data_IF_646583244425
#
_entry.id   IF_646583244425
#
_cell.length_a   1.000
_cell.length_b   1.000
_cell.length_c   1.000
_cell.angle_alpha   90.00
_cell.angle_beta   90.00
_cell.angle_gamma   90.00
#
_symmetry.space_group_name_H-M   'P 1'
#
loop_
_entity.id
_entity.type
_entity.pdbx_description
1 polymer ?
#
# COMPACT_ATOMS: atom_id res chain seq x y z
N UNK A 1 15.13 -26.21 17.75
CA UNK A 1 14.73 -24.69 17.25
C UNK A 1 15.32 -24.29 16.53
N UNK A 2 13.85 -24.95 15.20
CA UNK A 2 14.19 -24.18 13.63
C UNK A 2 14.20 -22.56 13.59
N UNK A 3 15.98 -21.90 13.61
CA UNK A 3 15.72 -20.65 13.26
C UNK A 3 15.00 -20.22 12.14
N UNK A 4 13.14 -19.27 11.76
CA UNK A 4 12.57 -19.39 10.89
C UNK A 4 13.76 -18.59 10.22
N UNK A 5 13.75 -18.55 9.38
CA UNK A 5 14.46 -17.74 7.85
C UNK A 5 13.50 -16.83 7.64
N UNK A 6 13.80 -15.94 8.29
CA UNK A 6 12.64 -14.13 7.98
C UNK A 6 13.22 -13.82 6.58
N UNK A 7 11.78 -14.37 5.79
CA UNK A 7 11.69 -14.53 4.35
C UNK A 7 12.23 -12.75 3.55
N UNK A 8 12.81 -12.43 3.17
CA UNK A 8 13.69 -11.23 2.11
C UNK A 8 11.87 -10.90 1.71
N UNK A 9 11.96 -9.64 2.41
CA UNK A 9 10.30 -8.77 1.81
C UNK A 9 10.67 -8.47 0.69
N UNK A 10 9.68 -8.38 -0.62
CA UNK A 10 9.75 -8.05 -2.01
C UNK A 10 9.19 -7.02 -1.63
N UNK A 11 9.88 -5.72 -2.39
CA UNK A 11 10.14 -4.19 -2.03
C UNK A 11 9.70 -3.93 -3.66
N UNK A 12 8.15 -3.66 -4.25
CA UNK A 12 7.82 -3.28 -5.77
C UNK A 12 7.31 -2.04 -5.75
N UNK A 13 7.31 -0.79 -6.68
CA UNK A 13 6.59 -0.12 -7.13
C UNK A 13 5.96 -0.20 -7.54
N UNK A 14 4.62 1.14 -7.40
CA UNK A 14 2.97 0.86 -8.34
C UNK A 14 3.53 1.44 -9.54
N UNK A 15 2.68 1.38 -10.59
CA UNK A 15 1.98 1.48 -11.64
C UNK A 15 4.01 1.09 -12.86
N UNK A 16 4.28 0.20 -12.27
CA UNK A 16 5.40 -0.80 -13.52
C UNK A 16 4.90 -2.17 -14.26
N UNK A 17 5.41 -2.61 -14.59
CA UNK A 17 5.57 -3.40 -15.97
C UNK A 17 6.71 -4.76 -15.92
N UNK A 18 7.24 -5.03 -14.72
CA UNK A 18 8.76 -5.36 -14.59
C UNK A 18 8.66 -6.78 -14.33
N UNK A 19 7.59 -7.32 -13.61
CA UNK A 19 7.84 -8.61 -12.54
C UNK A 19 7.77 -9.60 -13.43
N UNK A 20 8.05 -10.75 -13.78
CA UNK A 20 7.75 -12.18 -14.28
C UNK A 20 6.44 -12.42 -13.35
N UNK A 21 5.45 -12.96 -13.55
CA UNK A 21 4.50 -13.92 -12.98
C UNK A 21 4.95 -14.81 -12.29
N UNK A 22 5.70 -16.07 -13.17
CA UNK A 22 5.85 -17.15 -13.28
C UNK A 22 6.88 -17.15 -11.34
N UNK A 23 7.65 -16.54 -11.39
CA UNK A 23 8.35 -15.92 -10.21
C UNK A 23 7.38 -15.36 -8.99
N UNK A 24 6.87 -14.73 -9.28
CA UNK A 24 5.74 -13.74 -8.51
C UNK A 24 5.14 -14.94 -7.39
N UNK A 25 4.49 -16.36 -8.37
CA UNK A 25 3.80 -16.54 -8.14
C UNK A 25 3.93 -18.05 -7.30
N UNK A 26 5.79 -18.21 -7.70
CA UNK A 26 6.67 -19.34 -7.10
C UNK A 26 7.31 -19.07 -5.29
N UNK A 27 7.25 -17.75 -5.48
CA UNK A 27 7.61 -16.75 -4.26
C UNK A 27 6.99 -16.12 -3.51
N UNK A 28 5.52 -15.93 -3.63
CA UNK A 28 4.44 -15.07 -3.21
C UNK A 28 2.91 -16.11 -3.37
N UNK A 29 3.44 -17.51 -2.93
CA UNK A 29 1.77 -18.41 -3.53
C UNK A 29 0.66 -18.35 -2.80
N UNK A 30 0.59 -17.63 -1.86
CA UNK A 30 -0.45 -16.74 -0.62
C UNK A 30 -1.37 -15.99 -1.34
N UNK A 31 0.03 -14.76 -1.87
CA UNK A 31 -0.46 -13.53 -1.97
C UNK A 31 -1.31 -13.68 -4.05
N UNK A 32 -0.65 -14.34 -4.69
CA UNK A 32 -0.54 -14.68 -5.90
C UNK A 32 -1.60 -15.10 -6.26
N UNK A 33 -2.19 -16.01 -5.17
CA UNK A 33 -3.63 -16.86 -5.36
C UNK A 33 -4.29 -15.72 -4.74
N UNK A 34 -4.55 -14.82 -3.54
CA UNK A 34 -5.72 -14.09 -3.20
C UNK A 34 -5.99 -12.93 -4.20
N UNK A 35 -4.97 -12.19 -4.64
CA UNK A 35 -4.97 -11.02 -5.49
C UNK A 35 -4.93 -10.85 -6.82
N UNK A 36 -4.16 -11.56 -7.16
CA UNK A 36 -3.65 -11.95 -9.28
C UNK A 36 -4.45 -11.60 -9.95
N UNK A 37 -4.78 -11.21 -10.81
CA UNK A 37 -5.80 -10.47 -11.60
C UNK A 37 -6.81 -9.74 -11.04
N UNK A 38 -7.36 -10.04 -9.51
CA UNK A 38 -8.45 -9.56 -9.25
C UNK A 38 -9.01 -8.08 -8.86
N UNK A 39 -9.94 -7.38 -9.15
CA UNK A 39 -10.09 -5.91 -8.82
C UNK A 39 -10.53 -5.72 -8.19
N UNK A 40 -10.29 -4.24 -7.40
CA UNK A 40 -10.42 -4.01 -5.82
C UNK A 40 -12.01 -3.95 -5.33
N UNK A 41 -13.24 -4.07 -6.21
CA UNK A 41 -14.08 -4.35 -6.40
C UNK A 41 -14.62 -5.92 -5.59
N UNK A 42 -13.94 -6.80 -6.13
CA UNK A 42 -14.08 -8.33 -6.07
C UNK A 42 -13.14 -8.81 -4.65
N UNK A 43 -11.99 -7.76 -4.43
CA UNK A 43 -11.22 -7.78 -3.15
C UNK A 43 -11.69 -7.27 -1.68
N UNK A 44 -12.88 -6.63 -1.74
CA UNK A 44 -13.96 -5.56 -0.84
C UNK A 44 -15.16 -6.60 -0.19
N UNK A 45 -15.29 -7.40 -1.14
CA UNK A 45 -16.44 -8.65 -1.19
C UNK A 45 -15.84 -9.77 -0.32
N UNK A 46 -14.59 -9.66 -0.34
CA UNK A 46 -13.80 -11.36 -0.02
C UNK A 46 -13.65 -10.69 1.28
N UNK A 47 -14.26 -11.50 2.81
CA UNK A 47 -14.25 -11.70 3.70
C UNK A 47 -13.35 -12.02 4.41
N UNK A 48 -12.27 -12.77 3.91
CA UNK A 48 -10.69 -13.01 4.20
C UNK A 48 -9.79 -11.71 3.71
N UNK A 49 -10.48 -10.82 3.30
CA UNK A 49 -9.88 -9.93 3.06
C UNK A 49 -9.89 -8.32 3.76
N UNK A 50 -8.87 -8.12 4.61
CA UNK A 50 -9.21 -6.72 5.26
C UNK A 50 -8.69 -5.77 4.47
N UNK A 51 -9.44 -4.69 3.89
CA UNK A 51 -8.96 -3.82 3.14
C UNK A 51 -9.07 -2.54 4.37
N UNK A 52 -8.70 -1.76 4.15
CA UNK A 52 -8.83 0.35 5.04
C UNK A 52 -8.36 0.88 4.06
N UNK A 53 -9.46 1.69 4.38
CA UNK A 53 -10.43 2.24 4.60
C UNK A 53 -11.81 1.11 4.03
N UNK A 54 -12.75 0.95 4.61
CA UNK A 54 -13.63 -0.43 4.53
C UNK A 54 -14.65 0.12 3.51
N UNK A 55 -14.32 1.26 3.34
CA UNK A 55 -15.00 2.07 1.80
C UNK A 55 -15.08 2.40 1.10
N UNK A 56 -14.62 1.60 -0.18
CA UNK A 56 -14.18 2.12 -1.65
C UNK A 56 -15.92 2.53 -2.46
N UNK A 57 -16.51 2.59 -2.03
CA UNK A 57 -17.95 2.66 -3.01
C UNK A 57 -18.09 4.75 -2.53
N UNK A 58 -17.33 5.65 -1.62
CA UNK A 58 -17.43 6.76 -1.52
C UNK A 58 -15.87 7.35 -2.10
N UNK A 59 -15.47 6.30 -3.02
CA UNK A 59 -14.07 6.65 -3.00
C UNK A 59 -14.11 7.39 -4.34
N UNK A 60 -14.47 8.58 -5.17
CA UNK A 60 -14.68 8.93 -6.44
C UNK A 60 -12.89 8.54 -7.01
N UNK A 61 -11.40 8.43 -6.68
CA UNK A 61 -10.63 8.77 -6.96
C UNK A 61 -10.13 6.98 -7.29
N UNK A 62 -11.17 6.05 -6.76
CA UNK A 62 -10.73 4.75 -6.49
C UNK A 62 -11.18 3.78 -7.84
N UNK A 63 -11.12 4.07 -8.82
CA UNK A 63 -11.26 2.70 -10.07
C UNK A 63 -12.19 1.24 -9.14
N UNK A 64 -13.16 0.81 -9.43
CA UNK A 64 -13.42 -0.51 -8.98
C UNK A 64 -12.95 -1.53 -9.63
N UNK A 65 -12.48 -1.69 -10.67
CA UNK A 65 -12.37 -2.47 -11.65
C UNK A 65 -10.72 -2.18 -11.61
N UNK A 66 -9.81 -1.52 -11.23
CA UNK A 66 -8.40 -1.06 -11.00
C UNK A 66 -8.00 -2.47 -10.07
N UNK A 67 -7.05 -3.33 -10.46
CA UNK A 67 -6.15 -4.55 -9.60
C UNK A 67 -5.00 -4.16 -9.33
N UNK A 68 -4.80 -4.63 -8.19
CA UNK A 68 -3.25 -4.44 -7.57
C UNK A 68 -2.53 -4.91 -8.29
N UNK A 69 -2.27 -5.96 -8.58
CA UNK A 69 -1.66 -7.35 -9.96
C UNK A 69 -2.26 -7.31 -11.09
N UNK A 70 -1.74 -7.39 -11.79
CA UNK A 70 -2.54 -7.42 -13.36
C UNK A 70 -1.98 -7.76 -14.42
N UNK A 71 -2.29 -9.37 -14.75
CA UNK A 71 -0.86 -10.25 -15.59
C UNK A 71 -1.33 -9.50 -17.43
N UNK A 72 -0.28 -9.17 -17.47
CA UNK A 72 -0.07 -8.73 -18.83
C UNK A 72 0.62 -9.59 -19.66
N UNK A 73 0.94 -10.13 -21.03
CA UNK A 73 1.73 -10.49 -21.39
C UNK A 73 3.10 -11.61 -20.92
N UNK A 74 2.42 -12.29 -19.70
CA UNK A 74 3.54 -13.12 -18.87
C UNK A 74 4.37 -12.48 -17.71
N UNK A 75 3.95 -11.19 -17.18
CA UNK A 75 4.36 -10.18 -16.47
C UNK A 75 3.35 -9.54 -15.49
N UNK A 76 3.55 -9.08 -14.65
CA UNK A 76 2.70 -8.93 -13.70
C UNK A 76 2.91 -6.87 -13.60
N UNK A 77 1.87 -6.22 -14.09
CA UNK A 77 1.50 -4.81 -13.76
C UNK A 77 1.00 -5.00 -12.12
N UNK A 78 1.59 -3.26 -11.97
CA UNK A 78 1.12 -2.59 -10.55
C UNK A 78 0.34 -1.69 -10.92
N UNK A 79 -0.99 -1.79 -10.05
CA UNK A 79 -1.90 -0.50 -10.61
C UNK A 79 -1.31 0.55 -9.70
N UNK A 80 -2.31 2.05 -9.80
CA UNK A 80 -1.87 3.09 -8.49
C UNK A 80 -2.15 2.94 -7.51
N UNK A 81 -1.72 1.57 -6.94
CA UNK A 81 -1.88 1.72 -5.66
C UNK A 81 -0.72 1.69 -4.91
N UNK A 82 -0.71 2.35 -3.60
CA UNK A 82 0.85 1.99 -2.28
C UNK A 82 0.10 1.38 -1.21
N UNK A 83 1.36 0.71 -0.50
CA UNK A 83 0.97 0.40 0.77
C UNK A 83 1.30 -1.38 1.05
N UNK A 84 1.12 -1.66 2.12
CA UNK A 84 1.26 -3.19 2.57
C UNK A 84 0.25 -4.61 1.84
N UNK A 85 1.10 -5.47 1.85
CA UNK A 85 0.14 -6.63 1.59
C UNK A 85 0.84 -7.92 2.33
N UNK A 86 0.01 -8.42 3.67
CA UNK A 86 0.37 -9.63 4.55
C UNK A 86 -0.43 -10.91 4.25
N UNK A 87 0.07 -11.56 4.34
CA UNK A 87 -0.48 -12.87 4.11
C UNK A 87 -0.05 -14.05 5.00
N UNK A 88 -0.16 -14.67 6.25
CA UNK A 88 0.71 -15.41 7.31
C UNK A 88 2.05 -14.94 7.09
N UNK A 89 2.76 -15.66 6.55
CA UNK A 89 4.41 -15.16 6.61
C UNK A 89 5.05 -14.25 5.04
N UNK A 90 4.05 -14.58 4.27
CA UNK A 90 4.19 -13.42 3.08
C UNK A 90 3.88 -11.95 3.56
N UNK A 91 5.17 -11.53 3.26
CA UNK A 91 4.87 -10.11 3.46
C UNK A 91 5.91 -8.92 2.08
N UNK A 92 4.86 -8.04 1.82
CA UNK A 92 5.30 -7.38 0.19
C UNK A 92 4.26 -5.65 0.33
N UNK A 93 5.66 -4.59 0.02
CA UNK A 93 5.49 -3.24 0.36
C UNK A 93 5.53 -3.26 -1.37
N UNK A 94 4.16 -2.29 -1.77
CA UNK A 94 4.15 -1.19 -2.66
C UNK A 94 4.33 -0.54 -2.27
N UNK A 95 5.41 0.90 -3.09
CA UNK A 95 6.27 1.88 -2.90
C UNK A 95 5.64 2.63 -4.07
N UNK A 96 5.47 3.95 -4.09
CA UNK A 96 5.14 4.84 -4.88
C UNK A 96 7.03 4.88 -5.83
N UNK A 97 6.55 5.27 -7.12
CA UNK A 97 7.52 5.26 -8.05
C UNK A 97 8.44 6.67 -7.96
N UNK A 98 7.80 7.20 -7.23
CA UNK A 98 8.37 9.08 -7.04
C UNK A 98 8.77 8.46 -5.48
N UNK A 99 9.52 7.56 -4.80
CA UNK A 99 10.02 7.67 -3.67
C UNK A 99 11.51 6.78 -3.84
N UNK A 100 12.28 7.29 -3.46
CA UNK A 100 13.56 6.58 -3.89
C UNK A 100 14.29 5.57 -2.87
N UNK A 101 15.28 5.22 -2.38
CA UNK A 101 15.80 4.44 -1.76
C UNK A 101 15.69 4.71 -0.18
N UNK A 102 16.22 6.41 0.09
CA UNK A 102 16.40 6.32 1.33
C UNK A 102 15.02 7.04 1.70
N UNK A 103 14.39 8.15 0.58
CA UNK A 103 13.76 9.29 0.92
C UNK A 103 11.98 8.53 0.47
N UNK A 104 10.75 9.48 1.27
CA UNK A 104 9.73 8.91 0.71
C UNK A 104 9.10 10.52 0.41
N UNK A 105 9.67 10.89 -0.78
CA UNK A 105 9.36 11.91 -1.66
C UNK A 105 7.88 11.86 -1.95
N UNK A 106 7.07 11.40 -2.01
CA UNK A 106 5.69 11.13 -2.08
C UNK A 106 4.60 11.23 -0.75
N UNK A 107 5.31 11.00 0.42
CA UNK A 107 4.95 10.88 1.69
C UNK A 107 5.12 12.42 1.80
N UNK A 108 6.07 12.94 1.80
CA UNK A 108 6.64 14.49 1.82
C UNK A 108 5.68 15.34 1.41
N UNK A 109 5.50 15.21 -0.11
CA UNK A 109 4.57 16.03 -0.79
C UNK A 109 2.83 15.76 0.34
N UNK A 110 2.59 14.50 0.10
CA UNK A 110 1.17 14.61 0.71
C UNK A 110 1.35 15.57 2.25
N UNK A 111 2.00 15.52 2.92
CA UNK A 111 1.83 15.93 4.04
C UNK A 111 2.01 17.26 3.96
N UNK A 112 2.78 17.85 3.26
CA UNK A 112 3.05 19.67 2.91
C UNK A 112 2.01 20.04 1.79
N UNK A 113 1.63 19.66 1.10
CA UNK A 113 0.64 20.21 -0.27
C UNK A 113 -0.48 19.87 -0.47
N UNK A 114 -0.98 18.49 0.19
CA UNK A 114 -2.51 17.91 0.08
C UNK A 114 -2.97 18.41 1.69
N UNK A 115 -2.13 17.93 2.95
CA UNK A 115 -2.70 17.81 4.10
C UNK A 115 -2.27 19.10 5.03
N UNK A 116 -1.41 20.16 4.14
CA UNK A 116 -0.90 21.72 4.89
C UNK A 116 -0.08 21.20 6.21
N UNK A 117 0.81 20.17 6.19
CA UNK A 117 1.05 20.00 7.28
C UNK A 117 3.06 20.44 7.40
N UNK A 118 3.22 21.37 8.00
CA UNK A 118 4.62 21.92 7.68
C UNK A 118 5.55 21.13 8.47
N UNK A 119 6.15 19.72 8.18
CA UNK A 119 7.26 19.27 8.68
C UNK A 119 8.07 19.68 8.58
N UNK A 120 9.13 20.52 9.21
CA UNK A 120 11.02 20.86 8.96
C UNK A 120 11.81 19.79 9.31
N UNK A 121 11.26 18.51 9.97
CA UNK A 121 12.27 17.41 9.42
C UNK A 121 11.29 16.15 9.78
N UNK A 122 11.03 14.39 8.83
CA UNK A 122 10.38 14.01 9.23
C UNK A 122 12.28 13.33 9.64
N UNK A 123 12.29 12.46 10.81
CA UNK A 123 13.54 11.55 10.65
C UNK A 123 13.92 10.71 10.62
N UNK A 124 14.97 10.37 9.91
CA UNK A 124 15.25 9.82 8.49
C UNK A 124 15.95 8.37 9.25
N UNK A 125 15.02 7.94 10.53
CA UNK A 125 16.10 6.75 11.15
C UNK A 125 14.41 5.50 10.74
N UNK A 126 13.61 6.00 10.23
CA UNK A 126 12.31 5.38 10.45
C UNK A 126 12.66 4.35 9.10
N UNK A 127 11.84 3.21 9.41
CA UNK A 127 11.34 2.27 8.09
C UNK A 127 9.96 2.68 7.59
N UNK A 128 9.99 2.50 6.22
CA UNK A 128 8.56 3.15 5.21
C UNK A 128 7.51 2.61 6.31
N UNK A 129 7.40 1.41 6.45
CA UNK A 129 6.04 1.13 7.47
C UNK A 129 6.04 2.22 8.94
N UNK A 130 7.12 2.80 9.79
CA UNK A 130 6.74 3.41 10.78
C UNK A 130 6.85 4.76 10.15
N UNK A 131 6.92 5.51 8.56
CA UNK A 131 7.03 6.46 7.97
C UNK A 131 5.29 6.40 7.38
N UNK A 132 4.31 5.53 7.62
CA UNK A 132 3.17 5.43 6.84
C UNK A 132 2.59 5.41 7.95
N UNK A 133 2.78 4.67 9.23
CA UNK A 133 1.74 4.84 10.52
C UNK A 133 2.31 6.29 10.84
N UNK A 134 3.17 7.00 11.11
CA UNK A 134 3.74 8.32 11.33
C UNK A 134 2.48 9.18 10.20
N UNK A 135 2.40 9.17 9.40
CA UNK A 135 1.15 9.87 9.01
C UNK A 135 -0.04 9.35 9.23
N UNK A 136 -0.49 8.45 9.67
CA UNK A 136 -1.97 8.34 10.43
C UNK A 136 -1.59 9.41 11.75
N UNK A 137 -0.66 9.22 12.38
CA UNK A 137 -0.57 10.20 13.65
C UNK A 137 -0.99 11.72 13.26
N UNK A 138 0.35 11.97 12.35
CA UNK A 138 -0.60 13.30 11.43
C UNK A 138 -1.46 13.85 10.88
N UNK A 139 -2.34 12.68 10.66
CA UNK A 139 -3.62 12.68 10.16
C UNK A 139 -4.59 12.55 11.27
N UNK A 140 -4.76 11.82 12.27
CA UNK A 140 -5.65 11.63 13.29
C UNK A 140 -5.90 13.58 13.61
N UNK A 141 -5.10 13.98 14.33
CA UNK A 141 -5.74 15.53 14.84
C UNK A 141 -6.31 16.06 13.61
N UNK A 142 -5.89 15.97 12.10
CA UNK A 142 -6.71 16.62 11.50
C UNK A 142 -8.28 16.01 10.91
N UNK A 143 -8.56 14.87 11.13
CA UNK A 143 -9.51 14.28 11.02
C UNK A 143 -11.09 14.13 12.28
N UNK A 144 -9.80 14.18 13.82
CA UNK A 144 -10.63 14.52 14.46
C UNK A 144 -11.11 16.01 14.75
N UNK A 145 -10.22 16.93 14.64
CA UNK A 145 -11.17 18.49 14.44
C UNK A 145 -12.10 18.63 13.06
N UNK A 146 -11.88 17.88 12.13
CA UNK A 146 -13.12 17.47 11.13
C UNK A 146 -14.30 17.05 11.82
N UNK A 147 -14.64 16.13 12.47
CA UNK A 147 -15.66 15.37 13.37
C UNK A 147 -15.85 15.89 14.24
N UNK A 148 -15.03 16.80 15.09
CA UNK A 148 -15.63 18.10 16.24
C UNK A 148 -16.83 18.23 15.62
N UNK A 149 -16.13 19.06 14.91
CA UNK A 149 -17.12 20.12 13.63
C UNK A 149 -18.23 20.06 13.36
N UNK A 150 -18.52 18.45 13.06
CA UNK A 150 -19.69 17.96 12.14
C UNK A 150 -21.05 17.67 14.08
N UNK A 151 -20.09 17.05 15.00
CA UNK A 151 -21.29 16.78 16.00
C UNK A 151 -21.20 18.12 16.59
N UNK A 152 -21.37 19.35 16.39
CA UNK A 152 -21.45 20.23 17.66
C UNK A 152 -22.48 21.39 16.88
#
# INVERSE_FOLDING_TARGET
>A
MTMKVMKTMMRITDNQHKIIKEKFVEEYPKLSNLILDRTLESLSQDERIFIFPNDLTHTPDLDKDQKIFETVNQKIKTGNVIGFLGYGQERLTISSRFSDESNDHFLHYLLNKVLHINLTSLDVALSREERLYQLLVYLFPKYLQAAIRKGL
#
